data_IF_268484175299
#
_entry.id   IF_268484175299
#
_cell.length_a   1.000
_cell.length_b   1.000
_cell.length_c   1.000
_cell.angle_alpha   90.00
_cell.angle_beta   90.00
_cell.angle_gamma   90.00
#
_symmetry.space_group_name_H-M   'P 1'
#
loop_
_entity.id
_entity.type
_entity.pdbx_description
1 polymer ?
#
# COMPACT_ATOMS: atom_id res chain seq x y z
N UNK A 1 36.25 15.71 27.37
CA UNK A 1 36.20 16.36 26.06
C UNK A 1 34.33 17.00 26.59
N UNK A 2 34.78 18.83 26.60
CA UNK A 2 33.49 19.63 26.72
C UNK A 2 33.03 19.22 25.10
N UNK A 3 31.48 18.80 25.03
CA UNK A 3 31.32 19.63 24.05
C UNK A 3 30.49 20.26 23.49
N UNK A 4 31.79 20.72 22.45
CA UNK A 4 31.26 22.60 21.81
C UNK A 4 29.95 22.48 20.72
N UNK A 5 28.98 23.13 21.81
CA UNK A 5 27.59 23.07 21.70
C UNK A 5 27.25 24.35 20.38
N UNK A 6 29.04 25.26 19.94
CA UNK A 6 28.70 26.13 18.92
C UNK A 6 29.11 25.44 17.69
N UNK A 7 29.21 24.53 17.67
CA UNK A 7 29.30 23.67 15.97
C UNK A 7 28.39 23.17 15.15
N UNK A 8 27.44 23.39 14.43
CA UNK A 8 26.91 22.80 13.76
C UNK A 8 25.83 21.47 13.75
N UNK A 9 25.86 21.15 15.14
CA UNK A 9 24.92 20.13 15.28
C UNK A 9 23.63 20.44 15.77
N UNK A 10 23.18 21.28 16.49
CA UNK A 10 22.16 22.10 16.56
C UNK A 10 21.62 23.13 15.53
N UNK A 11 20.51 22.85 14.38
CA UNK A 11 20.37 23.79 13.85
C UNK A 11 19.12 24.71 14.00
N UNK A 12 18.44 23.99 15.09
CA UNK A 12 16.63 24.66 15.55
C UNK A 12 16.66 24.84 16.80
N UNK A 13 16.16 25.50 17.27
CA UNK A 13 15.33 25.96 18.63
C UNK A 13 14.12 24.62 18.10
N UNK A 14 13.87 24.16 19.55
CA UNK A 14 12.55 23.75 19.46
C UNK A 14 11.21 24.11 19.85
N UNK A 15 10.20 24.28 18.91
CA UNK A 15 9.32 25.57 18.93
C UNK A 15 7.70 25.10 19.20
N UNK A 16 6.95 25.67 20.59
CA UNK A 16 5.77 25.42 20.79
C UNK A 16 4.82 25.09 19.88
N UNK A 17 3.63 24.25 19.42
CA UNK A 17 2.69 24.20 18.71
C UNK A 17 1.74 24.85 19.18
N UNK A 18 1.46 26.43 17.92
CA UNK A 18 0.35 26.71 18.10
C UNK A 18 -0.81 26.23 16.96
N UNK A 19 -1.71 26.13 17.64
CA UNK A 19 -2.73 25.75 16.90
C UNK A 19 -4.52 26.67 17.32
N UNK A 20 -5.51 27.09 16.55
CA UNK A 20 -6.33 27.90 16.52
C UNK A 20 -7.83 27.18 15.76
N UNK A 21 -8.60 27.58 15.92
CA UNK A 21 -9.66 27.27 14.91
C UNK A 21 -9.73 27.35 13.56
N UNK A 22 -8.64 28.27 13.22
CA UNK A 22 -8.64 28.32 11.54
C UNK A 22 -7.60 27.82 10.90
N UNK A 23 -6.55 27.27 12.03
CA UNK A 23 -5.31 26.39 11.71
C UNK A 23 -5.78 25.06 10.71
N UNK A 24 -5.09 24.76 9.27
CA UNK A 24 -5.26 23.60 8.39
C UNK A 24 -4.76 22.46 8.65
N UNK A 25 -4.77 22.20 7.55
CA UNK A 25 -4.23 20.41 8.11
C UNK A 25 -3.00 20.55 7.61
N UNK A 26 -2.60 21.26 6.70
CA UNK A 26 -1.13 22.05 6.02
C UNK A 26 -0.37 22.40 7.38
N UNK A 27 -1.22 23.51 7.78
CA UNK A 27 -0.47 23.90 8.96
C UNK A 27 0.11 23.55 10.24
N UNK A 28 -1.03 22.63 10.75
CA UNK A 28 -0.36 21.12 11.60
C UNK A 28 0.68 20.58 10.94
N UNK A 29 1.03 20.11 9.90
CA UNK A 29 2.07 19.35 9.59
C UNK A 29 3.45 20.59 9.79
N UNK A 30 2.96 21.74 9.60
CA UNK A 30 4.42 22.71 9.82
C UNK A 30 4.74 22.69 11.10
N UNK A 31 3.53 22.82 11.81
CA UNK A 31 3.61 22.87 13.37
C UNK A 31 4.59 21.52 13.99
N UNK A 32 3.95 20.70 13.42
CA UNK A 32 4.86 19.49 13.80
C UNK A 32 6.27 19.21 13.56
N UNK A 33 6.41 19.92 12.12
CA UNK A 33 8.21 19.61 11.59
C UNK A 33 8.82 20.54 12.84
N UNK A 34 8.27 21.73 13.31
CA UNK A 34 8.80 22.77 14.18
C UNK A 34 9.33 22.52 15.78
N UNK A 35 8.15 21.45 15.94
CA UNK A 35 8.18 21.22 17.02
C UNK A 35 8.92 20.44 17.70
N UNK A 36 8.99 19.56 16.59
CA UNK A 36 10.52 18.53 16.53
C UNK A 36 10.01 17.41 17.79
N UNK A 37 10.83 16.03 17.82
CA UNK A 37 10.66 15.12 18.63
C UNK A 37 10.02 14.14 18.37
N UNK A 38 10.61 12.89 18.38
CA UNK A 38 9.53 11.82 18.54
C UNK A 38 9.26 11.46 17.25
N UNK A 39 7.89 11.01 17.14
CA UNK A 39 7.49 10.50 15.29
C UNK A 39 6.82 11.64 14.68
N UNK A 40 6.75 13.00 15.66
CA UNK A 40 5.97 14.04 14.78
C UNK A 40 7.03 14.42 13.70
N UNK A 41 8.14 14.57 13.33
CA UNK A 41 8.90 14.79 12.84
C UNK A 41 8.95 14.01 11.59
N UNK A 42 9.10 12.70 11.90
CA UNK A 42 8.97 11.40 10.62
C UNK A 42 7.29 11.72 10.28
N UNK A 43 6.30 11.95 10.99
CA UNK A 43 5.17 12.32 10.50
C UNK A 43 5.08 13.58 9.09
N UNK A 44 6.29 14.55 9.82
CA UNK A 44 6.30 15.68 8.69
C UNK A 44 7.17 15.20 7.43
N UNK A 45 8.11 14.87 8.19
CA UNK A 45 9.26 14.73 6.78
C UNK A 45 8.76 13.64 5.87
N UNK A 46 7.90 12.93 6.39
CA UNK A 46 7.09 11.48 5.67
C UNK A 46 6.01 12.34 3.86
N UNK A 47 5.32 13.73 4.93
CA UNK A 47 4.79 14.07 4.09
C UNK A 47 5.24 15.04 2.66
N UNK A 48 6.82 15.43 3.03
CA UNK A 48 7.61 16.51 2.33
C UNK A 48 8.15 15.54 1.59
N UNK A 49 8.55 14.39 2.06
CA UNK A 49 9.28 12.84 0.75
C UNK A 49 7.94 12.46 -0.14
N UNK A 50 6.69 12.86 0.29
CA UNK A 50 6.05 12.12 -0.69
C UNK A 50 4.95 13.32 -1.16
N UNK A 51 5.28 14.34 -1.25
CA UNK A 51 4.98 15.43 -1.99
C UNK A 51 6.19 15.57 -3.40
N UNK A 52 7.51 15.75 -2.95
CA UNK A 52 8.67 15.58 -3.91
C UNK A 52 8.86 14.76 -4.52
N UNK A 53 8.25 13.22 -4.02
CA UNK A 53 8.29 11.97 -4.66
C UNK A 53 7.35 11.90 -6.00
N UNK A 54 5.70 12.50 -5.29
CA UNK A 54 4.63 12.60 -6.41
C UNK A 54 4.71 13.76 -7.27
N UNK A 55 5.03 14.79 -6.94
CA UNK A 55 5.76 16.16 -8.12
C UNK A 55 6.69 15.63 -8.92
N UNK A 56 7.44 14.50 -8.63
CA UNK A 56 8.94 14.49 -9.83
C UNK A 56 8.86 13.25 -10.95
N UNK A 57 8.35 14.34 -11.83
CA UNK A 57 8.09 13.54 -13.12
C UNK A 57 8.95 12.76 -13.97
N UNK A 58 10.29 12.22 -13.10
CA UNK A 58 11.03 11.32 -13.47
C UNK A 58 10.72 10.26 -12.54
N UNK A 59 10.13 10.23 -11.70
CA UNK A 59 10.38 8.96 -10.50
C UNK A 59 9.23 8.56 -10.96
N UNK A 60 9.78 6.65 -10.79
CA UNK A 60 8.44 5.81 -10.89
C UNK A 60 8.37 5.17 -9.38
N UNK A 61 7.06 5.53 -9.42
CA UNK A 61 6.34 5.83 -8.01
C UNK A 61 5.78 4.53 -7.78
N UNK A 62 6.11 3.61 -6.64
CA UNK A 62 5.54 2.95 -6.26
C UNK A 62 4.71 3.07 -4.74
N UNK A 63 3.34 2.38 -4.53
CA UNK A 63 2.74 1.96 -3.23
C UNK A 63 2.77 0.93 -3.00
N UNK A 64 3.17 0.60 -1.69
CA UNK A 64 2.64 -1.34 -1.50
C UNK A 64 2.00 -0.88 -0.03
N UNK A 65 0.87 -2.22 0.03
CA UNK A 65 -0.45 -2.04 1.48
C UNK A 65 -0.19 -3.39 1.34
N UNK A 66 -0.93 -3.63 2.58
CA UNK A 66 -1.35 -4.85 3.34
C UNK A 66 -2.81 -4.88 2.98
N UNK A 67 -3.47 -6.07 3.26
CA UNK A 67 -5.20 -6.08 3.10
C UNK A 67 -6.07 -5.96 3.64
N UNK A 68 -5.50 -5.87 5.03
CA UNK A 68 -6.38 -5.70 6.15
C UNK A 68 -6.48 -4.27 6.16
N UNK A 69 -5.69 -3.16 5.60
CA UNK A 69 -5.79 -1.99 5.26
C UNK A 69 -7.03 -2.01 4.15
N UNK A 70 -7.44 -2.81 3.26
CA UNK A 70 -8.56 -2.54 2.50
C UNK A 70 -9.96 -3.05 3.01
N UNK A 71 -9.88 -4.39 3.86
CA UNK A 71 -11.31 -4.59 4.50
C UNK A 71 -11.83 -3.62 5.61
N UNK A 72 -11.12 -1.87 5.72
CA UNK A 72 -11.62 -0.84 6.37
C UNK A 72 -11.96 0.41 5.57
N UNK A 73 -12.25 0.86 5.92
CA UNK A 73 -12.55 2.69 5.37
C UNK A 73 -11.44 3.09 4.46
N UNK A 74 -10.69 2.91 5.17
CA UNK A 74 -8.96 3.30 4.08
C UNK A 74 -8.72 2.35 2.68
N UNK A 75 -9.60 1.79 2.43
CA UNK A 75 -9.85 1.58 0.87
C UNK A 75 -10.86 2.48 -0.55
N UNK A 76 -10.87 3.71 0.07
CA UNK A 76 -11.61 4.92 -0.09
C UNK A 76 -9.89 5.55 -0.36
N UNK A 77 -9.33 5.79 0.10
CA UNK A 77 -7.89 6.47 0.29
C UNK A 77 -7.03 5.90 -0.80
N UNK A 78 -7.05 4.46 -0.89
CA UNK A 78 -6.24 3.67 -1.80
C UNK A 78 -6.96 3.84 -3.12
N UNK A 79 -8.15 4.11 -3.11
CA UNK A 79 -8.81 4.17 -4.39
C UNK A 79 -8.62 5.52 -5.03
N UNK A 80 -8.45 6.63 -3.84
CA UNK A 80 -8.30 7.63 -4.79
C UNK A 80 -7.18 8.04 -5.15
N UNK A 81 -5.58 7.58 -4.09
CA UNK A 81 -4.59 7.97 -4.90
C UNK A 81 -4.64 7.20 -6.27
N UNK A 82 -4.79 5.69 -6.89
CA UNK A 82 -5.18 5.07 -7.68
C UNK A 82 -5.20 5.48 -8.30
N UNK A 83 -7.30 6.33 -8.20
CA UNK A 83 -7.65 7.55 -9.26
C UNK A 83 -7.02 8.51 -9.77
N UNK A 84 -6.41 9.36 -8.59
CA UNK A 84 -5.08 10.70 -9.11
C UNK A 84 -3.99 9.97 -9.92
N UNK A 85 -3.96 9.49 -10.05
CA UNK A 85 -2.78 8.39 -10.81
C UNK A 85 -1.30 9.00 -10.07
N UNK A 86 -1.56 9.03 -8.39
CA UNK A 86 0.07 9.04 -7.94
C UNK A 86 1.26 8.61 -8.13
N UNK A 87 0.60 6.97 -8.35
CA UNK A 87 1.47 6.06 -8.32
C UNK A 87 1.67 4.99 -9.73
N UNK A 88 2.38 4.72 -9.98
CA UNK A 88 2.66 3.97 -11.45
C UNK A 88 2.98 2.41 -11.40
N UNK A 89 3.30 2.19 -9.77
CA UNK A 89 3.14 0.27 -9.87
C UNK A 89 2.67 0.41 -8.56
N UNK A 90 1.69 -0.33 -8.04
CA UNK A 90 1.35 -0.97 -6.80
C UNK A 90 1.29 -2.50 -6.14
N UNK A 91 2.28 -2.55 -5.16
CA UNK A 91 2.25 -4.03 -4.48
C UNK A 91 1.48 -4.52 -3.42
N UNK A 92 0.94 -5.38 -3.09
CA UNK A 92 0.19 -5.87 -2.18
C UNK A 92 0.03 -7.31 -2.04
N UNK A 93 -0.82 -7.80 -1.43
CA UNK A 93 -1.26 -9.42 -1.02
C UNK A 93 -2.27 -9.32 -1.08
N UNK A 94 -3.02 -10.79 -1.26
CA UNK A 94 -4.03 -11.42 -2.06
C UNK A 94 -5.01 -10.92 -1.33
N UNK A 95 -4.92 -11.08 0.23
CA UNK A 95 -6.44 -10.48 0.59
C UNK A 95 -6.80 -8.77 0.62
N UNK A 96 -6.12 -7.87 -0.21
CA UNK A 96 -6.45 -6.40 -0.99
C UNK A 96 -7.18 -7.26 -1.74
N UNK A 97 -7.17 -7.97 -2.49
CA UNK A 97 -8.13 -8.24 -4.22
C UNK A 97 -9.37 -8.69 -3.27
N UNK A 98 -9.40 -9.95 -2.36
CA UNK A 98 -10.39 -10.84 -1.72
C UNK A 98 -11.25 -9.18 -1.09
N UNK A 99 -10.75 -8.48 -0.57
CA UNK A 99 -11.55 -7.53 0.46
C UNK A 99 -11.73 -6.56 -0.54
N UNK A 100 -10.89 -5.97 -1.80
CA UNK A 100 -12.31 -5.35 -2.45
C UNK A 100 -12.96 -5.53 -3.44
N UNK A 101 -12.88 -7.07 -4.01
CA UNK A 101 -14.06 -7.85 -4.49
C UNK A 101 -15.15 -7.65 -3.64
N UNK A 102 -14.78 -8.31 -2.62
CA UNK A 102 -16.15 -8.65 -1.50
C UNK A 102 -17.01 -6.85 -1.11
N UNK A 103 -15.58 -6.04 -0.73
CA UNK A 103 -16.63 -4.76 -0.57
C UNK A 103 -17.16 -4.23 -2.01
N UNK A 104 -17.21 -4.52 -3.26
CA UNK A 104 -17.96 -4.28 -3.88
C UNK A 104 -19.17 -4.67 -4.34
N UNK A 105 -19.07 -5.78 -3.88
CA UNK A 105 -20.49 -6.38 -4.52
C UNK A 105 -21.23 -7.02 -2.54
N UNK A 106 -21.04 -6.11 -1.91
CA UNK A 106 -21.38 -7.15 -0.52
C UNK A 106 -21.28 -5.66 0.54
N UNK A 107 -21.19 -5.88 1.57
CA UNK A 107 -20.91 -4.68 3.06
C UNK A 107 -20.33 -5.68 4.01
N UNK A 108 -19.34 -5.10 4.64
CA UNK A 108 -18.93 -5.16 6.36
C UNK A 108 -19.38 -4.54 7.04
N UNK A 109 -19.38 -4.72 8.12
CA UNK A 109 -19.96 -4.58 9.55
C UNK A 109 -19.44 -4.07 11.16
N UNK A 110 -19.67 -2.87 11.23
CA UNK A 110 -18.75 -2.37 12.56
C UNK A 110 -18.73 -3.86 13.75
N UNK A 111 -17.88 -4.25 13.97
CA UNK A 111 -17.95 -5.00 15.59
C UNK A 111 -16.76 -4.67 16.82
N UNK A 112 -16.43 -5.47 17.53
CA UNK A 112 -15.66 -5.32 18.21
C UNK A 112 -14.33 -6.54 18.68
N UNK A 113 -12.57 -5.99 19.30
CA UNK A 113 -11.60 -6.82 19.57
C UNK A 113 -12.24 -8.17 20.53
N UNK A 114 -13.14 -7.86 21.46
CA UNK A 114 -13.93 -8.03 22.39
C UNK A 114 -14.98 -9.59 21.94
N UNK A 115 -15.77 -9.46 21.16
CA UNK A 115 -16.64 -10.32 20.76
C UNK A 115 -15.99 -11.64 20.70
N UNK A 116 -17.26 -12.02 21.00
CA UNK A 116 -17.24 -13.90 21.26
C UNK A 116 -17.17 -14.51 19.79
N UNK A 117 -15.80 -15.04 19.56
CA UNK A 117 -15.83 -15.79 18.03
C UNK A 117 -16.36 -17.14 17.97
N UNK A 118 -16.96 -17.87 18.69
CA UNK A 118 -17.33 -18.95 18.63
C UNK A 118 -19.37 -18.28 18.49
N UNK A 119 -19.63 -17.64 18.96
CA UNK A 119 -20.72 -17.03 18.73
C UNK A 119 -21.15 -16.11 17.26
N UNK A 120 -20.05 -15.82 16.57
CA UNK A 120 -19.51 -15.26 15.75
C UNK A 120 -19.66 -16.21 14.21
N UNK A 121 -19.19 -17.58 14.64
CA UNK A 121 -18.94 -18.56 14.54
C UNK A 121 -20.22 -19.31 14.00
N UNK A 122 -21.25 -19.70 14.73
CA UNK A 122 -22.53 -20.09 14.70
C UNK A 122 -23.73 -19.40 13.96
N UNK A 123 -23.08 -17.94 13.66
CA UNK A 123 -23.89 -17.15 12.83
C UNK A 123 -23.31 -16.77 11.71
N UNK A 124 -22.12 -17.70 11.09
CA UNK A 124 -21.79 -16.96 9.92
C UNK A 124 -20.87 -16.17 9.37
N UNK A 125 -20.36 -15.64 10.48
CA UNK A 125 -19.60 -14.30 10.53
C UNK A 125 -18.29 -14.63 10.88
N UNK A 126 -17.32 -13.71 9.81
CA UNK A 126 -16.17 -13.93 10.27
C UNK A 126 -15.63 -12.69 10.84
N UNK A 127 -14.64 -12.33 11.43
CA UNK A 127 -14.07 -11.44 12.57
C UNK A 127 -12.69 -11.39 11.98
N UNK A 128 -12.24 -10.39 11.32
CA UNK A 128 -10.88 -9.41 11.38
C UNK A 128 -11.08 -8.20 12.29
N UNK A 129 -10.01 -8.23 13.46
CA UNK A 129 -10.11 -7.32 14.36
C UNK A 129 -11.77 -7.02 15.12
N UNK A 130 -12.00 -5.47 14.49
CA UNK A 130 -13.35 -5.40 15.20
C UNK A 130 -13.98 -4.88 13.82
N UNK A 131 -13.72 -5.54 12.37
CA UNK A 131 -14.60 -5.29 11.70
C UNK A 131 -15.29 -6.98 10.97
N UNK A 132 -16.26 -6.95 10.84
CA UNK A 132 -16.85 -8.08 10.47
C UNK A 132 -17.36 -8.36 9.31
N UNK A 133 -17.16 -9.91 8.88
CA UNK A 133 -17.40 -10.55 7.42
C UNK A 133 -18.60 -11.36 7.17
N UNK A 134 -19.67 -11.27 6.78
CA UNK A 134 -20.37 -12.27 6.66
C UNK A 134 -19.80 -13.21 5.50
N UNK A 135 -20.15 -14.42 5.92
CA UNK A 135 -19.63 -15.88 5.15
C UNK A 135 -19.88 -15.69 3.79
N UNK A 136 -21.41 -15.23 3.53
CA UNK A 136 -21.94 -14.95 2.22
C UNK A 136 -20.76 -14.05 1.11
N UNK A 137 -20.72 -12.94 2.20
CA UNK A 137 -19.75 -11.56 1.56
C UNK A 137 -18.62 -11.92 1.04
N UNK A 138 -17.78 -13.13 1.51
CA UNK A 138 -16.12 -13.18 1.24
C UNK A 138 -16.52 -14.47 -0.15
N UNK A 139 -16.00 -15.56 0.93
CA UNK A 139 -15.60 -17.21 -0.12
C UNK A 139 -16.31 -17.60 -0.99
N UNK A 140 -17.81 -17.29 -0.69
CA UNK A 140 -18.84 -18.25 -1.78
C UNK A 140 -18.74 -17.13 -3.04
N UNK A 141 -18.98 -15.31 -2.54
CA UNK A 141 -18.67 -14.41 -3.90
C UNK A 141 -17.62 -14.43 -4.08
N UNK A 142 -16.38 -14.31 -3.63
CA UNK A 142 -14.99 -14.32 -5.04
C UNK A 142 -15.29 -15.77 -5.37
N UNK A 143 -15.57 -16.43 -5.32
CA UNK A 143 -16.11 -17.50 -5.96
C UNK A 143 -16.45 -17.47 -6.81
N UNK A 144 -18.13 -16.87 -7.03
CA UNK A 144 -18.67 -17.19 -8.12
C UNK A 144 -18.48 -15.95 -8.97
N UNK A 145 -17.42 -14.61 -8.60
CA UNK A 145 -17.36 -13.64 -9.25
C UNK A 145 -15.86 -13.71 -9.98
N UNK A 146 -14.90 -14.66 -9.19
CA UNK A 146 -13.73 -15.12 -9.70
C UNK A 146 -14.16 -15.80 -11.43
N UNK A 147 -14.90 -16.82 -10.85
CA UNK A 147 -15.41 -18.09 -12.23
C UNK A 147 -15.81 -17.73 -13.14
N UNK A 148 -16.56 -16.62 -12.84
CA UNK A 148 -16.96 -15.58 -14.17
C UNK A 148 -16.16 -14.64 -14.86
N UNK A 149 -14.72 -14.21 -13.55
CA UNK A 149 -14.03 -13.22 -15.01
C UNK A 149 -13.27 -14.03 -15.68
N UNK A 150 -12.96 -15.14 -14.90
CA UNK A 150 -11.64 -16.18 -15.68
C UNK A 150 -12.53 -16.59 -16.87
N UNK A 151 -13.50 -17.44 -16.55
CA UNK A 151 -14.09 -18.09 -18.16
C UNK A 151 -14.24 -16.88 -19.14
N UNK A 152 -14.41 -15.17 -19.08
CA UNK A 152 -14.89 -14.69 -19.27
C UNK A 152 -13.44 -14.92 -20.50
N UNK A 153 -12.36 -14.37 -19.75
CA UNK A 153 -11.10 -14.25 -20.31
C UNK A 153 -10.37 -15.68 -20.69
N UNK A 154 -10.58 -16.68 -20.53
CA UNK A 154 -11.03 -18.08 -21.16
C UNK A 154 -11.30 -18.12 -22.33
N UNK A 155 -12.63 -17.96 -22.40
CA UNK A 155 -13.42 -18.25 -24.10
C UNK A 155 -13.09 -16.68 -24.89
N UNK A 156 -12.29 -16.17 -24.28
CA UNK A 156 -11.57 -15.00 -24.80
C UNK A 156 -10.16 -15.31 -25.62
N UNK A 157 -10.11 -16.69 -25.44
CA UNK A 157 -8.30 -17.28 -25.38
C UNK A 157 -7.44 -17.38 -24.88
N UNK A 158 -7.47 -16.00 -23.66
CA UNK A 158 -6.40 -16.14 -22.85
C UNK A 158 -5.75 -17.59 -22.03
N UNK A 159 -4.93 -18.12 -21.55
CA UNK A 159 -3.95 -19.08 -21.21
C UNK A 159 -3.25 -18.89 -20.46
N UNK A 160 -2.63 -17.84 -19.97
CA UNK A 160 -1.88 -17.22 -18.94
C UNK A 160 -2.45 -15.93 -19.39
N UNK A 161 -1.84 -15.74 -17.21
CA UNK A 161 -2.13 -14.42 -16.99
C UNK A 161 -0.92 -14.38 -15.78
N UNK A 162 -0.01 -13.09 -15.29
CA UNK A 162 0.42 -13.29 -14.64
C UNK A 162 -0.14 -11.86 -13.51
N UNK A 163 0.20 -11.66 -12.11
CA UNK A 163 -0.90 -11.46 -11.38
C UNK A 163 -1.46 -9.43 -11.77
N UNK A 164 -0.42 -8.47 -12.07
CA UNK A 164 -0.68 -7.57 -12.94
C UNK A 164 -2.01 -7.54 -13.60
N UNK A 165 -1.89 -8.39 -14.68
CA UNK A 165 -3.27 -9.07 -15.41
C UNK A 165 -4.25 -9.92 -14.71
N UNK A 166 -4.28 -10.77 -13.87
CA UNK A 166 -5.06 -10.59 -12.93
C UNK A 166 -5.93 -9.39 -12.21
N UNK A 167 -5.10 -8.87 -11.47
CA UNK A 167 -5.35 -7.37 -10.86
C UNK A 167 -6.42 -6.67 -12.16
N UNK A 168 -5.72 -6.40 -13.63
CA UNK A 168 -6.20 -5.68 -14.35
C UNK A 168 -7.65 -6.21 -15.11
N UNK A 169 -8.09 -7.79 -15.52
CA UNK A 169 -8.76 -7.94 -14.77
C UNK A 169 -10.22 -7.83 -13.59
N UNK A 170 -9.73 -8.10 -12.95
CA UNK A 170 -10.44 -7.65 -11.60
C UNK A 170 -11.02 -6.45 -12.18
N UNK A 171 -10.11 -4.94 -12.11
CA UNK A 171 -10.56 -4.08 -11.98
C UNK A 171 -11.41 -3.77 -13.58
N UNK A 172 -11.32 -4.47 -14.45
CA UNK A 172 -12.05 -4.33 -15.68
C UNK A 172 -13.58 -4.71 -15.27
N UNK A 173 -13.86 -5.64 -14.35
CA UNK A 173 -14.97 -5.62 -13.62
C UNK A 173 -16.05 -5.08 -12.47
N UNK A 174 -15.06 -4.30 -11.64
CA UNK A 174 -15.57 -3.62 -10.74
C UNK A 174 -15.96 -1.90 -11.25
N UNK A 175 -16.32 -1.48 -10.21
CA UNK A 175 -16.90 0.02 -10.66
C UNK A 175 -16.24 0.90 -9.29
N UNK A 176 -16.39 2.51 -9.43
CA UNK A 176 -15.93 3.64 -9.31
C UNK A 176 -15.33 3.42 -7.38
N UNK A 177 -16.13 2.80 -7.03
CA UNK A 177 -15.74 2.51 -5.62
C UNK A 177 -14.65 1.77 -5.49
N UNK A 178 -13.89 0.43 -6.26
CA UNK A 178 -12.80 0.12 -6.06
C UNK A 178 -11.52 0.91 -6.36
N UNK A 179 -10.47 0.00 -6.23
CA UNK A 179 -9.16 0.96 -6.23
C UNK A 179 -8.36 0.03 -7.34
N UNK A 180 -8.93 -1.50 -7.49
CA UNK A 180 -8.78 -1.87 -8.85
C UNK A 180 -9.28 -1.48 -10.16
N UNK A 181 -10.32 -1.02 -9.83
CA UNK A 181 -11.03 -0.15 -11.28
C UNK A 181 -9.96 1.17 -11.87
N UNK A 182 -9.89 1.41 -10.85
CA UNK A 182 -9.31 2.90 -11.13
C UNK A 182 -7.43 2.55 -11.20
N UNK A 183 -7.02 1.28 -10.64
CA UNK A 183 -5.65 1.25 -11.73
C UNK A 183 -5.64 0.89 -12.48
N UNK A 184 -6.71 -0.15 -13.22
CA UNK A 184 -6.89 -0.19 -14.81
C UNK A 184 -7.42 0.74 -15.46
N UNK A 185 -8.15 1.62 -14.88
CA UNK A 185 -8.43 2.81 -15.77
C UNK A 185 -7.05 3.85 -16.21
N UNK A 186 -6.08 3.94 -15.08
CA UNK A 186 -5.30 4.87 -14.99
C UNK A 186 -3.67 3.87 -15.66
N UNK A 187 -3.83 2.69 -15.95
CA UNK A 187 -3.09 1.82 -16.54
C UNK A 187 -1.97 1.63 -15.10
N UNK A 188 -2.02 1.95 -14.07
CA UNK A 188 -1.52 1.29 -12.92
C UNK A 188 -1.19 -0.05 -12.55
N UNK A 189 0.12 -0.55 -12.55
CA UNK A 189 0.15 -2.18 -12.49
C UNK A 189 0.23 -2.37 -10.80
N UNK A 190 -1.02 -3.38 -10.66
CA UNK A 190 -0.67 -4.12 -9.34
C UNK A 190 -0.17 -5.12 -8.72
N UNK A 191 0.66 -5.48 -8.50
CA UNK A 191 1.73 -6.73 -8.25
C UNK A 191 1.16 -7.55 -7.03
N UNK A 192 1.10 -8.61 -7.26
CA UNK A 192 0.74 -9.73 -6.12
C UNK A 192 1.72 -10.59 -5.32
N UNK A 193 2.94 -10.61 -5.03
CA UNK A 193 3.53 -11.57 -4.80
C UNK A 193 3.37 -12.76 -4.37
N UNK A 194 2.75 -12.73 -3.29
CA UNK A 194 2.05 -13.69 -2.81
C UNK A 194 0.44 -14.05 -2.80
N UNK A 195 0.22 -14.37 -4.37
CA UNK A 195 -1.36 -14.13 -4.47
C UNK A 195 -1.86 -15.61 -4.53
N UNK A 196 -1.07 -16.39 -3.78
CA UNK A 196 -1.67 -18.22 -3.67
C UNK A 196 -2.28 -17.78 -2.08
N UNK A 197 -1.84 -16.57 -1.09
CA UNK A 197 -2.14 -16.96 0.05
C UNK A 197 -3.43 -15.93 0.52
N UNK A 198 -4.17 -16.17 -0.06
CA UNK A 198 -5.57 -15.49 -0.57
C UNK A 198 -7.12 -16.41 -1.21
N UNK A 199 -8.18 -15.87 -0.78
CA UNK A 199 -9.64 -16.43 -1.65
C UNK A 199 -9.38 -16.19 -2.94
N UNK A 200 -9.07 -15.07 -3.78
CA UNK A 200 -8.57 -14.87 -5.10
C UNK A 200 -7.44 -15.80 -5.93
N UNK A 201 -6.62 -15.96 -5.35
CA UNK A 201 -5.65 -17.28 -5.11
C UNK A 201 -6.11 -18.42 -5.68
N UNK A 202 -6.54 -18.78 -4.53
CA UNK A 202 -7.37 -20.44 -4.56
C UNK A 202 -8.10 -20.30 -6.08
N UNK A 203 -9.20 -19.53 -6.18
CA UNK A 203 -9.84 -19.79 -7.65
C UNK A 203 -9.07 -19.77 -8.43
N UNK A 204 -7.90 -19.02 -8.89
CA UNK A 204 -7.07 -19.04 -9.89
C UNK A 204 -6.89 -20.12 -9.61
N UNK A 205 -6.12 -21.20 -8.55
CA UNK A 205 -6.00 -22.82 -8.56
C UNK A 205 -6.64 -23.79 -9.24
N UNK A 206 -8.11 -23.54 -8.23
CA UNK A 206 -9.15 -24.25 -9.05
C UNK A 206 -9.64 -24.16 -9.97
N UNK A 207 -9.54 -23.15 -10.68
CA UNK A 207 -10.29 -22.87 -12.37
C UNK A 207 -9.18 -23.53 -12.84
N UNK A 208 -7.18 -23.27 -12.91
CA UNK A 208 -6.70 -24.23 -13.06
C UNK A 208 -6.53 -25.54 -13.65
N UNK A 209 -7.22 -26.41 -12.13
CA UNK A 209 -7.62 -27.52 -12.14
C UNK A 209 -8.79 -28.36 -13.45
N UNK A 210 -9.39 -27.43 -13.98
CA UNK A 210 -10.62 -27.99 -14.71
C UNK A 210 -10.32 -27.27 -16.04
N UNK A 211 -9.06 -26.17 -15.88
CA UNK A 211 -8.87 -25.78 -17.40
C UNK A 211 -7.10 -26.00 -17.27
N UNK A 212 -6.68 -27.48 -18.05
CA UNK A 212 -5.28 -27.58 -17.80
C UNK A 212 -4.38 -26.83 -18.29
N UNK A 213 -4.57 -26.23 -19.23
CA UNK A 213 -4.07 -25.45 -20.17
C UNK A 213 -3.94 -23.73 -19.95
N UNK A 214 -4.68 -23.73 -18.74
CA UNK A 214 -4.61 -21.96 -18.04
C UNK A 214 -3.15 -21.82 -17.12
N UNK A 215 -2.78 -21.17 -17.10
CA UNK A 215 -0.91 -20.96 -16.56
C UNK A 215 -1.48 -19.62 -15.65
N UNK A 216 -1.07 -19.57 -14.03
CA UNK A 216 -0.58 -18.76 -13.80
C UNK A 216 0.61 -18.20 -14.12
N UNK A 217 1.40 -17.14 -14.50
CA UNK A 217 2.86 -16.96 -14.42
C UNK A 217 3.66 -15.93 -13.45
N UNK A 218 3.97 -16.08 -12.90
CA UNK A 218 4.57 -15.27 -11.77
C UNK A 218 6.05 -14.61 -12.01
N UNK A 219 6.42 -15.07 -13.70
CA UNK A 219 7.76 -14.89 -13.92
C UNK A 219 7.29 -13.44 -14.92
N UNK A 220 6.02 -13.74 -15.28
CA UNK A 220 5.39 -12.41 -15.74
C UNK A 220 5.29 -11.12 -14.71
N UNK A 221 4.88 -11.22 -13.83
CA UNK A 221 5.69 -9.82 -12.80
C UNK A 221 6.71 -9.72 -12.97
N UNK A 222 8.01 -10.38 -12.62
CA UNK A 222 9.21 -9.82 -12.66
C UNK A 222 9.63 -9.37 -13.86
N UNK A 223 9.28 -9.85 -15.13
CA UNK A 223 9.71 -9.41 -16.42
C UNK A 223 9.13 -7.88 -17.05
N UNK A 224 7.75 -7.80 -15.97
CA UNK A 224 7.14 -6.37 -15.84
C UNK A 224 7.85 -5.51 -15.08
N UNK A 225 8.25 -5.84 -14.06
CA UNK A 225 9.47 -4.94 -12.72
C UNK A 225 10.54 -4.99 -13.64
N UNK A 226 11.07 -6.16 -13.80
CA UNK A 226 12.34 -5.37 -14.78
C UNK A 226 12.28 -4.48 -15.53
N UNK A 227 11.39 -4.25 -16.67
CA UNK A 227 11.34 -3.62 -17.67
C UNK A 227 11.08 -1.78 -17.11
N UNK A 228 10.22 -1.77 -16.10
CA UNK A 228 10.63 -0.56 -15.66
C UNK A 228 11.59 -0.10 -14.28
N UNK A 229 12.09 -1.10 -13.67
CA UNK A 229 13.08 -0.18 -12.83
C UNK A 229 14.20 -0.51 -13.78
N UNK A 230 14.70 -0.67 -14.97
CA UNK A 230 15.74 -0.39 -15.61
C UNK A 230 15.67 0.57 -16.75
N UNK A 231 14.60 0.80 -16.78
CA UNK A 231 14.31 2.21 -17.50
C UNK A 231 13.95 3.71 -16.72
N UNK A 232 14.14 3.19 -15.43
CA UNK A 232 14.25 4.40 -14.53
C UNK A 232 15.13 5.53 -13.93
N UNK A 233 14.87 6.55 -14.01
CA UNK A 233 15.94 7.55 -14.09
C UNK A 233 16.14 7.78 -12.45
N UNK A 234 14.54 8.04 -11.85
CA UNK A 234 14.14 7.66 -10.19
C UNK A 234 13.64 6.81 -9.99
N UNK A 235 13.40 6.13 -8.76
CA UNK A 235 12.33 5.98 -8.12
C UNK A 235 12.14 6.17 -6.40
N UNK A 236 10.79 6.24 -6.48
CA UNK A 236 10.43 6.46 -4.60
C UNK A 236 9.11 5.42 -4.19
N UNK A 237 9.25 5.34 -2.68
CA UNK A 237 7.91 3.82 -2.51
C UNK A 237 7.28 4.45 -1.44
N UNK A 238 5.99 4.87 -1.69
CA UNK A 238 4.99 5.14 -0.13
C UNK A 238 4.62 3.58 0.35
N UNK A 239 5.31 3.25 2.00
CA UNK A 239 4.77 1.87 2.30
C UNK A 239 4.29 1.94 3.31
N UNK A 240 2.74 1.27 3.06
CA UNK A 240 1.63 1.25 4.13
C UNK A 240 1.42 -0.07 4.82
N UNK A 241 2.38 -0.11 6.21
CA UNK A 241 2.44 -1.36 6.99
C UNK A 241 3.59 -2.24 5.97
N UNK A 242 4.07 -3.30 6.30
CA UNK A 242 4.95 -4.58 6.27
C UNK A 242 4.80 -5.98 5.12
N UNK A 243 5.61 -6.60 5.46
CA UNK A 243 5.70 -7.83 4.81
C UNK A 243 6.01 -8.14 3.76
N UNK A 244 5.67 -9.05 2.61
CA UNK A 244 5.77 -9.00 1.17
C UNK A 244 6.01 -8.31 0.32
N UNK A 245 4.77 -7.09 0.86
CA UNK A 245 4.53 -5.99 -0.39
C UNK A 245 5.61 -5.23 -0.09
N UNK A 246 5.81 -4.50 1.17
CA UNK A 246 7.13 -3.86 1.14
C UNK A 246 8.68 -4.34 0.95
N UNK A 247 8.89 -5.68 1.04
CA UNK A 247 10.05 -6.53 0.76
C UNK A 247 9.84 -6.28 -1.00
N UNK A 248 9.62 -6.85 -1.14
CA UNK A 248 9.24 -6.81 -2.76
C UNK A 248 9.56 -5.78 -3.31
N UNK A 249 8.78 -4.52 -2.99
CA UNK A 249 9.02 -3.10 -3.25
C UNK A 249 10.95 -2.92 -3.35
N UNK A 250 10.59 -3.05 -2.57
CA UNK A 250 12.83 -2.67 -1.88
C UNK A 250 13.46 -3.56 -2.67
N UNK A 251 12.94 -5.01 -2.90
CA UNK A 251 13.84 -5.61 -3.84
C UNK A 251 13.95 -5.23 -4.81
N UNK A 252 13.02 -4.67 -5.81
CA UNK A 252 13.07 -4.60 -7.25
C UNK A 252 13.64 -3.60 -7.33
N UNK A 253 13.80 -2.70 -6.41
CA UNK A 253 14.68 -1.37 -6.45
C UNK A 253 16.12 -1.21 -6.29
N UNK A 254 16.40 -2.36 -5.80
CA UNK A 254 18.26 -3.38 -5.37
C UNK A 254 18.80 -2.91 -7.19
N UNK A 255 17.86 -3.22 -7.69
CA UNK A 255 18.37 -3.49 -9.37
C UNK A 255 18.49 -2.42 -10.17
N UNK A 256 18.45 -0.73 -9.30
CA UNK A 256 18.47 0.26 -9.88
C UNK A 256 19.50 1.12 -9.14
N UNK A 257 20.42 0.60 -8.43
CA UNK A 257 20.74 1.19 -6.54
C UNK A 257 20.18 1.84 -5.65
N UNK A 258 18.94 1.09 -5.80
CA UNK A 258 17.87 1.66 -4.54
C UNK A 258 17.16 2.81 -4.67
N UNK A 259 15.97 3.00 -4.08
CA UNK A 259 15.26 3.92 -4.11
C UNK A 259 15.80 5.73 -3.37
N UNK A 260 15.49 6.49 -4.06
CA UNK A 260 15.32 7.72 -4.06
C UNK A 260 14.59 8.77 -3.06
N UNK A 261 13.49 8.08 -3.07
CA UNK A 261 12.41 8.39 -1.74
C UNK A 261 11.86 7.18 -1.48
N UNK A 262 11.67 7.38 0.19
CA UNK A 262 10.79 6.33 1.11
C UNK A 262 10.10 6.93 2.18
N UNK A 263 8.74 6.61 2.27
CA UNK A 263 8.37 6.94 3.44
C UNK A 263 7.43 5.80 3.78
N UNK A 264 7.57 5.16 5.13
CA UNK A 264 7.19 3.76 5.79
C UNK A 264 6.70 4.07 6.91
N UNK A 265 5.01 3.58 6.75
CA UNK A 265 4.35 3.84 8.40
C UNK A 265 4.30 2.25 8.54
N UNK A 266 4.52 1.73 9.87
CA UNK A 266 4.44 0.42 10.45
C UNK A 266 4.46 0.74 11.88
N UNK A 267 3.51 -0.07 12.77
CA UNK A 267 3.30 -0.65 14.18
C UNK A 267 4.69 -1.53 14.92
N UNK A 268 5.21 -2.22 13.97
CA UNK A 268 6.32 -3.37 14.29
C UNK A 268 7.39 -2.84 14.68
N UNK A 269 8.44 -3.68 15.64
CA UNK A 269 9.04 -2.65 16.06
C UNK A 269 11.03 -3.46 15.61
N UNK A 270 11.71 -2.51 15.72
CA UNK A 270 12.59 -3.25 14.76
C UNK A 270 13.31 -4.87 15.58
N UNK A 271 13.53 -4.54 17.36
CA UNK A 271 13.62 -5.91 17.92
C UNK A 271 12.62 -6.73 17.45
N UNK A 272 11.96 -7.07 16.95
CA UNK A 272 11.15 -8.05 16.34
C UNK A 272 11.15 -8.95 15.45
N UNK A 273 12.80 -8.64 14.49
CA UNK A 273 13.53 -8.90 13.57
C UNK A 273 12.62 -9.52 12.32
N UNK A 274 11.36 -8.93 12.32
CA UNK A 274 10.41 -9.12 11.01
C UNK A 274 11.21 -7.78 9.95
N UNK A 275 10.65 -8.58 8.96
CA UNK A 275 10.97 -7.34 7.59
C UNK A 275 9.80 -6.31 7.94
N UNK A 276 8.69 -6.23 8.72
CA UNK A 276 7.84 -4.89 8.81
C UNK A 276 8.58 -4.20 10.06
N UNK A 277 9.40 -4.51 10.98
CA UNK A 277 10.12 -4.00 11.87
C UNK A 277 11.41 -2.91 11.32
N UNK A 278 11.84 -3.75 10.61
CA UNK A 278 12.78 -3.26 9.60
C UNK A 278 13.15 -1.80 9.21
N UNK A 279 13.64 -0.91 9.68
CA UNK A 279 13.48 0.28 9.20
C UNK A 279 13.80 0.80 7.50
N UNK A 280 13.28 1.55 7.15
CA UNK A 280 13.61 1.98 5.80
C UNK A 280 15.67 2.07 5.40
N UNK A 281 16.31 2.58 6.46
CA UNK A 281 17.60 2.93 6.69
C UNK A 281 18.43 1.94 6.58
N UNK A 282 17.78 0.89 6.99
CA UNK A 282 18.44 -0.92 6.97
C UNK A 282 18.80 -1.03 5.60
N UNK A 283 17.77 -0.65 4.65
CA UNK A 283 18.05 -1.31 3.28
C UNK A 283 19.03 -0.71 2.59
N UNK A 284 19.59 0.41 3.14
CA UNK A 284 21.04 0.84 2.63
C UNK A 284 22.08 0.34 2.46
N UNK A 285 22.13 -0.23 3.36
CA UNK A 285 23.04 -1.48 3.62
C UNK A 285 23.13 -3.16 2.95
N UNK A 286 22.11 -3.19 1.98
CA UNK A 286 21.55 -3.84 0.72
C UNK A 286 21.46 -3.53 -0.39
N UNK A 287 21.52 -2.11 -0.81
CA UNK A 287 21.38 -1.78 -2.18
C UNK A 287 19.93 -0.95 -2.42
N UNK A 288 18.79 -1.59 -1.41
CA UNK A 288 17.74 -1.14 -1.56
C UNK A 288 17.39 -0.07 -1.35
N UNK A 289 17.62 1.27 -0.55
CA UNK A 289 17.63 2.66 -0.56
C UNK A 289 18.85 3.14 -1.22
N UNK A 290 18.93 3.95 -1.64
CA UNK A 290 20.31 4.76 -1.76
C UNK A 290 21.05 5.38 -0.63
N UNK A 291 22.33 5.87 -0.87
CA UNK A 291 22.94 5.97 0.45
C UNK A 291 22.20 7.99 0.87
N UNK A 292 22.02 8.72 -0.08
CA UNK A 292 21.61 10.12 -0.33
C UNK A 292 19.74 10.15 -0.39
N UNK A 293 18.76 9.16 -0.26
CA UNK A 293 17.98 8.95 -0.77
C UNK A 293 16.97 10.19 0.93
N UNK A 294 15.80 10.93 0.55
CA UNK A 294 14.92 11.00 1.32
C UNK A 294 14.17 10.10 1.96
N UNK A 295 14.16 9.85 3.22
CA UNK A 295 13.88 9.03 3.74
C UNK A 295 12.97 9.21 5.41
N UNK A 296 12.19 8.21 5.50
CA UNK A 296 11.76 8.18 6.68
C UNK A 296 10.97 6.90 7.09
N UNK A 297 10.76 6.51 8.06
CA UNK A 297 9.78 5.55 9.08
C UNK A 297 8.99 6.26 9.99
N UNK A 298 7.89 5.98 9.95
CA UNK A 298 7.09 6.53 11.27
C UNK A 298 6.07 5.22 11.96
N UNK A 299 6.51 5.27 13.32
CA UNK A 299 6.00 4.21 14.10
C UNK A 299 4.34 5.08 14.12
N UNK A 300 3.49 4.27 13.64
CA UNK A 300 2.49 4.44 13.67
C UNK A 300 1.19 4.13 13.48
N UNK A 301 0.12 3.35 14.06
CA UNK A 301 -1.31 2.80 13.43
C UNK A 301 -1.66 3.63 12.21
N UNK A 302 -1.94 3.03 10.94
CA UNK A 302 -2.34 3.63 9.96
C UNK A 302 -3.20 4.16 9.85
N UNK A 303 -4.86 2.80 10.15
CA UNK A 303 -5.60 3.88 10.17
C UNK A 303 -6.22 5.57 10.72
N UNK A 304 -5.13 5.37 11.71
CA UNK A 304 -5.12 6.58 12.55
C UNK A 304 -4.49 7.93 11.79
N UNK A 305 -3.67 7.48 10.83
CA UNK A 305 -2.55 8.65 10.43
C UNK A 305 -2.86 8.34 8.87
N UNK A 306 -3.11 8.01 8.59
CA UNK A 306 -3.34 8.10 6.69
C UNK A 306 -4.71 8.83 6.25
N UNK A 307 -5.70 8.92 7.07
CA UNK A 307 -6.64 10.39 6.70
C UNK A 307 -5.54 11.54 6.60
N UNK A 308 -5.02 11.55 7.72
CA UNK A 308 -4.68 13.32 7.66
C UNK A 308 -3.20 13.56 6.98
N UNK A 309 -2.60 12.42 6.60
CA UNK A 309 -1.31 12.55 5.97
C UNK A 309 -1.98 12.42 4.35
N UNK A 310 -2.79 11.85 3.92
CA UNK A 310 -3.66 12.02 2.66
C UNK A 310 -4.05 12.97 2.57
N UNK A 311 -5.23 14.34 3.80
CA UNK A 311 -5.98 15.43 3.38
C UNK A 311 -4.89 16.26 3.15
N UNK A 312 -3.36 16.12 3.91
CA UNK A 312 -2.58 17.62 3.71
C UNK A 312 -1.50 17.33 2.38
N UNK A 313 -1.25 15.56 2.29
CA UNK A 313 -0.92 15.39 0.83
C UNK A 313 -2.08 16.27 -0.38
N UNK A 314 -3.62 16.15 -0.21
CA UNK A 314 -3.81 16.77 -1.46
C UNK A 314 -4.09 17.85 -1.37
N UNK A 315 -3.83 19.12 -0.26
CA UNK A 315 -3.91 20.27 0.23
C UNK A 315 -2.27 20.59 -0.91
N UNK A 316 -1.42 19.83 0.06
CA UNK A 316 -0.23 20.54 -0.99
C UNK A 316 -0.13 20.43 -2.30
N UNK A 317 -0.43 19.51 -2.98
CA UNK A 317 -0.03 18.64 -4.51
C UNK A 317 -1.21 19.73 -5.18
N UNK A 318 -2.74 20.00 -4.60
CA UNK A 318 -3.45 21.45 -5.32
C UNK A 318 -3.18 22.78 -5.58
N UNK A 319 -2.21 22.80 -4.41
CA UNK A 319 -1.60 24.75 -3.88
C UNK A 319 -0.21 24.82 -5.48
N UNK A 320 0.19 23.51 -5.69
CA UNK A 320 1.16 23.45 -6.65
C UNK A 320 1.10 23.39 -8.25
N UNK A 321 -0.44 22.97 -8.62
CA UNK A 321 -1.08 22.93 -9.92
C UNK A 321 -1.48 24.22 -10.21
#
# INVERSE_FOLDING_TARGET
KECDWSSDVCSSDLKDIEIDSSTSIEQIFQELSKSGGFESVNLSDGLEILTEMISDDKCLKFVSFVGAVVSTGLRGIIKDMMKNKWFDVGLTTCGALDHDIAKHFSQYHEGSFTMDDLELANQNIHRLGNVLVPMDSYGPLIEEKMTAFLEEEYAAGVREMNTAEICKMIGKHLGEDSFLYWAYKNDISIIVPGIMDGAVGNQIWMFSQSHGDFKLNLFGDADLLSGLIFKAEKSGAFMIGGGISKHHTLWWNQYRDGLDYAFYITTAQEFDGSLSGALVREAISWGKVTQTAKQSTLHAEVTTVLPFIYAALLSKLNNNS
#
